data_IF_410114468577
#
_entry.id   IF_410114468577
#
_cell.length_a   1.000
_cell.length_b   1.000
_cell.length_c   1.000
_cell.angle_alpha   90.00
_cell.angle_beta   90.00
_cell.angle_gamma   90.00
#
_symmetry.space_group_name_H-M   'P 1'
#
loop_
_entity.id
_entity.type
_entity.pdbx_description
1 polymer ?
#
# COMPACT_ATOMS: atom_id res chain seq x y z
N UNK A 1 6.05 -13.70 12.72
CA UNK A 1 5.29 -12.95 11.51
C UNK A 1 5.52 -13.73 10.63
N UNK A 2 3.77 -14.26 9.79
CA UNK A 2 3.87 -14.94 8.79
C UNK A 2 4.52 -14.19 7.22
N UNK A 3 4.00 -12.84 7.54
CA UNK A 3 4.89 -12.04 6.42
C UNK A 3 6.31 -11.60 6.56
N UNK A 4 6.84 -12.23 6.16
CA UNK A 4 8.53 -11.98 5.92
C UNK A 4 9.21 -11.12 4.83
N UNK A 5 9.89 -9.84 5.23
CA UNK A 5 10.31 -9.20 4.04
C UNK A 5 11.56 -8.74 4.54
N UNK A 6 12.51 -8.71 3.17
CA UNK A 6 14.31 -8.32 3.49
C UNK A 6 14.35 -6.79 4.32
N UNK A 7 12.72 -5.54 4.31
CA UNK A 7 13.35 -4.47 4.59
C UNK A 7 12.11 -4.41 5.19
N UNK A 8 11.98 -3.55 6.22
CA UNK A 8 11.14 -2.78 7.24
C UNK A 8 10.22 -1.09 6.16
N UNK A 9 11.02 -0.89 5.34
CA UNK A 9 10.46 -0.02 4.45
C UNK A 9 10.49 -0.36 2.91
N UNK A 10 9.74 -0.61 2.41
CA UNK A 10 9.34 -0.80 0.95
C UNK A 10 9.20 -0.02 0.04
N UNK A 11 8.79 -0.02 -1.41
CA UNK A 11 9.10 0.62 -2.25
C UNK A 11 7.53 0.87 -3.08
N UNK A 12 6.05 1.78 -2.70
CA UNK A 12 4.84 1.70 -2.97
C UNK A 12 4.91 1.67 -4.79
N UNK A 13 4.42 1.34 -5.61
CA UNK A 13 4.59 1.55 -6.87
C UNK A 13 3.45 2.23 -7.23
N UNK A 14 2.59 2.65 -6.68
CA UNK A 14 1.39 3.46 -7.22
C UNK A 14 1.62 4.92 -8.04
N UNK A 15 2.94 5.06 -7.55
CA UNK A 15 3.19 6.83 -8.42
C UNK A 15 3.88 6.33 -9.70
N UNK A 16 4.15 4.94 -10.11
CA UNK A 16 5.01 4.53 -11.42
C UNK A 16 3.47 4.04 -12.54
N UNK A 17 2.55 3.90 -11.84
CA UNK A 17 1.45 4.03 -12.80
C UNK A 17 0.85 5.43 -13.08
N UNK A 18 1.36 6.27 -12.99
CA UNK A 18 1.31 7.63 -13.09
C UNK A 18 0.39 8.24 -12.61
N UNK A 19 0.16 8.16 -10.85
CA UNK A 19 -0.92 8.44 -10.30
C UNK A 19 -0.32 10.03 -10.08
N UNK A 20 -1.91 10.92 -10.19
CA UNK A 20 -1.84 12.02 -10.05
C UNK A 20 -1.26 12.87 -11.01
N UNK A 21 -0.23 12.37 -12.11
CA UNK A 21 0.35 12.82 -13.11
C UNK A 21 0.88 12.05 -13.39
N UNK A 22 1.70 12.46 -15.18
CA UNK A 22 2.55 11.73 -15.97
C UNK A 22 3.55 11.61 -15.56
N UNK A 23 4.53 10.81 -15.59
CA UNK A 23 6.25 10.31 -14.94
C UNK A 23 6.82 9.87 -16.08
N UNK A 24 7.88 10.93 -16.84
CA UNK A 24 8.25 10.32 -17.44
C UNK A 24 9.24 8.98 -17.58
N UNK A 25 9.34 7.90 -18.51
CA UNK A 25 10.19 6.82 -18.12
C UNK A 25 11.01 6.60 -17.63
N UNK A 26 11.95 7.50 -18.01
CA UNK A 26 13.88 7.52 -17.28
C UNK A 26 13.16 7.87 -15.93
N UNK A 27 12.58 8.95 -15.40
CA UNK A 27 12.29 9.32 -13.80
C UNK A 27 11.80 8.22 -13.09
N UNK A 28 10.83 7.67 -13.67
CA UNK A 28 10.03 6.50 -13.33
C UNK A 28 11.56 5.31 -12.85
N UNK A 29 11.68 5.12 -13.98
CA UNK A 29 12.83 3.45 -13.49
C UNK A 29 14.00 4.34 -12.87
N UNK A 30 14.77 5.41 -12.80
CA UNK A 30 14.96 5.85 -12.12
C UNK A 30 14.96 6.09 -10.70
N UNK A 31 13.60 6.27 -10.25
CA UNK A 31 13.12 6.32 -8.89
C UNK A 31 12.75 4.48 -8.64
N UNK A 32 13.02 3.65 -9.17
CA UNK A 32 13.62 2.29 -8.85
C UNK A 32 14.71 1.93 -8.69
N UNK A 33 15.51 2.55 -9.06
CA UNK A 33 17.34 2.07 -8.97
C UNK A 33 17.90 3.16 -7.86
N UNK A 34 16.92 4.38 -7.82
CA UNK A 34 17.23 4.46 -6.23
C UNK A 34 16.88 4.27 -4.84
N UNK A 35 15.86 3.48 -5.12
CA UNK A 35 15.30 2.46 -3.91
C UNK A 35 16.11 1.01 -3.96
N UNK A 36 16.75 0.82 -4.94
CA UNK A 36 17.50 -0.24 -4.91
C UNK A 36 18.76 -0.29 -4.54
N UNK A 37 19.28 1.45 -4.90
CA UNK A 37 20.55 1.73 -4.16
C UNK A 37 20.71 1.97 -2.95
N UNK A 38 19.19 2.59 -2.42
CA UNK A 38 19.31 3.05 -0.79
C UNK A 38 18.99 1.66 0.03
N UNK A 39 19.31 0.51 -0.41
CA UNK A 39 19.22 -0.77 0.22
C UNK A 39 17.54 -1.53 0.45
N UNK A 40 16.48 -0.51 -0.67
CA UNK A 40 15.07 -0.89 -0.62
C UNK A 40 15.30 -3.11 -0.98
N UNK A 41 14.56 -3.77 -0.43
CA UNK A 41 14.19 -5.19 -0.98
C UNK A 41 12.97 -5.59 -1.21
N UNK A 42 12.21 -4.68 -0.71
CA UNK A 42 10.33 -4.96 -0.91
C UNK A 42 9.98 -3.80 -1.85
N UNK A 43 8.83 -4.11 -2.79
CA UNK A 43 8.57 -4.02 -3.97
C UNK A 43 7.36 -4.25 -4.22
N UNK A 44 6.18 -2.91 -4.25
CA UNK A 44 4.72 -3.31 -4.79
C UNK A 44 4.17 -2.70 -5.63
N UNK A 45 3.36 -3.57 -6.17
CA UNK A 45 2.44 -3.08 -7.67
C UNK A 45 0.98 -3.49 -7.28
N UNK A 46 0.57 -3.00 -8.67
CA UNK A 46 -1.04 -3.93 -8.89
C UNK A 46 -1.12 -3.30 -10.53
N UNK A 47 -2.31 -4.07 -10.78
CA UNK A 47 -2.61 -4.06 -12.23
C UNK A 47 -3.50 -2.95 -12.52
N UNK A 48 -3.98 -2.13 -11.67
CA UNK A 48 -4.69 -1.22 -11.31
C UNK A 48 -3.99 0.32 -11.60
N UNK A 49 -2.60 0.00 -11.11
CA UNK A 49 -1.82 1.36 -11.26
C UNK A 49 -1.73 1.55 -12.61
N UNK A 50 -2.31 1.66 -13.16
CA UNK A 50 -1.98 3.05 -14.88
C UNK A 50 -2.37 2.00 -15.92
N UNK A 51 -3.18 0.94 -15.24
CA UNK A 51 -3.88 -0.23 -16.72
C UNK A 51 -2.46 -1.00 -16.81
N UNK A 52 -1.93 -1.42 -15.52
CA UNK A 52 -0.20 -2.27 -15.88
C UNK A 52 0.78 -1.80 -15.97
N UNK A 53 1.34 -0.14 -16.26
CA UNK A 53 2.06 0.33 -16.70
C UNK A 53 3.06 0.44 -15.56
N UNK A 54 2.71 0.60 -14.26
CA UNK A 54 3.82 0.18 -12.88
C UNK A 54 4.08 -0.99 -13.19
N UNK A 55 3.34 -2.01 -13.32
CA UNK A 55 4.22 -3.23 -13.57
C UNK A 55 4.97 -3.63 -14.42
N UNK A 56 5.02 -3.08 -15.75
CA UNK A 56 5.94 -2.90 -16.83
C UNK A 56 6.99 -2.18 -16.39
N UNK A 57 7.24 -0.82 -15.80
CA UNK A 57 8.34 -0.02 -15.35
C UNK A 57 8.69 -0.44 -14.57
N UNK A 58 8.39 -1.46 -12.94
CA UNK A 58 9.03 -1.66 -12.43
C UNK A 58 9.69 -3.28 -12.64
N UNK A 59 9.05 -4.04 -13.48
CA UNK A 59 9.53 -5.42 -14.17
C UNK A 59 10.81 -4.62 -14.95
N UNK A 60 10.99 -3.74 -15.48
CA UNK A 60 12.01 -3.53 -16.57
C UNK A 60 13.23 -2.62 -15.52
N UNK A 61 12.60 -2.41 -14.40
CA UNK A 61 13.88 -1.60 -13.51
C UNK A 61 14.49 -2.09 -12.86
N UNK A 62 13.37 -3.80 -12.67
CA UNK A 62 14.13 -4.56 -11.77
C UNK A 62 14.90 -6.02 -12.83
N UNK A 63 15.11 -5.75 -13.73
CA UNK A 63 15.50 -6.76 -15.01
C UNK A 63 16.87 -7.06 -14.50
N UNK A 64 17.65 -7.75 -14.74
CA UNK A 64 18.90 -8.12 -13.99
C UNK A 64 19.37 -7.88 -12.78
N UNK A 65 18.81 -7.79 -11.82
CA UNK A 65 18.86 -8.04 -10.23
C UNK A 65 18.68 -9.81 -9.90
N UNK A 66 19.27 -10.18 -9.26
CA UNK A 66 18.68 -11.27 -9.22
C UNK A 66 17.82 -11.43 -8.02
N UNK A 67 16.35 -12.47 -8.20
CA UNK A 67 15.17 -12.40 -7.90
C UNK A 67 15.52 -12.82 -6.37
N UNK A 68 16.14 -13.80 -5.91
CA UNK A 68 16.35 -14.34 -4.71
C UNK A 68 16.69 -12.85 -3.78
N UNK A 69 17.24 -11.80 -4.30
CA UNK A 69 17.70 -10.83 -3.30
C UNK A 69 16.28 -9.67 -3.37
N UNK A 70 15.09 -9.65 -3.32
CA UNK A 70 14.75 -9.11 -2.94
C UNK A 70 12.89 -9.08 -3.07
N UNK A 71 11.69 -8.55 -2.56
CA UNK A 71 10.46 -9.46 -2.46
C UNK A 71 9.60 -8.90 -3.14
N UNK A 72 8.53 -9.35 -3.75
CA UNK A 72 7.88 -8.48 -5.05
C UNK A 72 6.30 -8.65 -4.43
N UNK A 73 5.41 -8.06 -4.49
CA UNK A 73 4.17 -8.06 -4.55
C UNK A 73 3.57 -7.49 -5.19
N UNK A 74 2.04 -8.07 -5.72
CA UNK A 74 1.16 -7.88 -6.76
C UNK A 74 0.07 -7.92 -5.92
N UNK A 75 -0.96 -7.69 -7.11
CA UNK A 75 -2.81 -7.13 -6.42
C UNK A 75 -3.24 -8.19 -7.72
N UNK A 76 -4.38 -8.92 -7.36
CA UNK A 76 -5.33 -9.18 -8.26
C UNK A 76 -6.94 -8.87 -8.05
N UNK A 77 -8.18 -9.42 -8.35
CA UNK A 77 -9.42 -9.02 -8.40
C UNK A 77 -9.52 -7.50 -9.35
N UNK A 78 -8.61 -7.67 -10.28
CA UNK A 78 -8.62 -6.45 -11.58
C UNK A 78 -7.72 -7.40 -12.18
N UNK A 79 -8.45 -7.33 -13.51
CA UNK A 79 -7.98 -7.92 -15.04
C UNK A 79 -7.54 -6.69 -15.39
N UNK A 80 -6.52 -6.29 -16.69
CA UNK A 80 -6.12 -5.29 -17.99
C UNK A 80 -6.59 -5.82 -18.71
N UNK A 81 -7.74 -5.43 -19.75
CA UNK A 81 -7.99 -6.17 -20.70
C UNK A 81 -7.32 -5.54 -22.18
N UNK A 82 -7.47 -5.97 -23.08
CA UNK A 82 -6.74 -5.93 -24.64
C UNK A 82 -7.32 -4.46 -25.35
N UNK A 83 -8.96 -4.60 -24.75
CA UNK A 83 -9.79 -3.28 -25.63
C UNK A 83 -8.92 -1.82 -24.56
N UNK A 84 -8.41 -0.82 -25.56
CA UNK A 84 -8.72 0.46 -25.25
C UNK A 84 -10.05 1.23 -25.43
N UNK A 85 -10.00 1.76 -24.25
CA UNK A 85 -10.95 2.90 -24.13
C UNK A 85 -10.76 4.18 -25.16
N UNK A 86 -12.01 4.19 -26.01
CA UNK A 86 -11.58 5.83 -26.34
C UNK A 86 -12.77 7.05 -26.01
N UNK A 87 -12.56 7.72 -26.21
CA UNK A 87 -13.35 8.75 -25.07
C UNK A 87 -12.72 8.91 -23.94
N UNK A 88 -13.79 9.68 -23.45
CA UNK A 88 -13.52 9.99 -21.92
C UNK A 88 -13.51 8.65 -21.19
N UNK A 89 -12.83 8.20 -20.42
CA UNK A 89 -12.66 6.91 -19.65
C UNK A 89 -13.66 7.43 -18.32
N UNK A 90 -14.06 6.38 -17.72
CA UNK A 90 -14.83 6.36 -16.60
C UNK A 90 -14.11 6.50 -15.78
N UNK A 91 -13.54 7.28 -15.04
CA UNK A 91 -12.30 7.32 -14.27
C UNK A 91 -12.90 6.73 -12.75
N UNK A 92 -13.94 6.49 -12.30
CA UNK A 92 -14.84 6.20 -11.10
C UNK A 92 -14.81 7.43 -10.43
N UNK A 93 -15.30 7.19 -9.11
CA UNK A 93 -15.67 8.32 -8.40
C UNK A 93 -14.13 9.00 -7.75
N UNK A 94 -13.35 7.98 -7.95
CA UNK A 94 -11.87 8.87 -7.08
C UNK A 94 -10.94 9.52 -7.95
N UNK A 95 -12.23 9.53 -9.28
CA UNK A 95 -11.84 10.88 -10.24
C UNK A 95 -10.32 10.97 -10.82
N UNK A 96 -10.03 10.47 -12.39
CA UNK A 96 -8.83 10.29 -12.47
C UNK A 96 -7.70 10.04 -12.04
N UNK A 97 -7.62 9.47 -10.76
CA UNK A 97 -6.15 8.90 -10.41
C UNK A 97 -4.82 8.20 -10.85
N UNK A 98 -5.96 7.81 -11.98
CA UNK A 98 -4.26 6.39 -13.45
C UNK A 98 -4.66 7.64 -14.34
N UNK A 99 -5.32 8.64 -14.79
CA UNK A 99 -5.71 9.21 -16.08
C UNK A 99 -4.57 9.28 -17.16
N UNK A 100 -3.30 9.17 -16.71
CA UNK A 100 -2.34 9.09 -17.41
C UNK A 100 -1.49 7.82 -17.66
N UNK A 101 -2.19 6.93 -17.43
CA UNK A 101 -1.93 5.40 -17.69
C UNK A 101 -1.82 4.76 -18.70
N UNK A 102 -2.49 3.34 -19.18
CA UNK A 102 -2.17 2.63 -20.31
C UNK A 102 -3.82 2.94 -20.33
N UNK A 103 -4.10 3.24 -21.84
CA UNK A 103 -5.47 3.36 -22.16
C UNK A 103 -6.51 1.76 -22.03
N UNK A 104 -5.81 1.02 -21.66
CA UNK A 104 -5.96 -0.03 -21.45
C UNK A 104 -7.32 -0.42 -20.34
N UNK A 105 -9.05 -0.91 -20.93
CA UNK A 105 -10.06 -1.10 -20.04
C UNK A 105 -9.80 -2.01 -18.52
N UNK A 106 -9.67 -1.72 -17.47
CA UNK A 106 -10.04 -3.02 -16.13
C UNK A 106 -11.43 -3.38 -16.35
N UNK A 107 -10.97 -4.49 -15.53
CA UNK A 107 -12.23 -5.43 -15.01
C UNK A 107 -12.00 -6.04 -14.01
N UNK A 108 -12.97 -5.77 -12.87
CA UNK A 108 -13.24 -6.66 -11.98
C UNK A 108 -13.58 -8.35 -11.97
N UNK A 109 -12.42 -9.33 -11.14
CA UNK A 109 -12.75 -10.95 -11.87
C UNK A 109 -12.30 -10.98 -10.14
N UNK A 110 -12.78 -11.38 -9.23
CA UNK A 110 -12.69 -11.70 -7.97
C UNK A 110 -12.61 -13.34 -7.81
N UNK A 111 -13.07 -14.06 -8.70
CA UNK A 111 -13.17 -15.40 -8.91
C UNK A 111 -12.25 -16.41 -8.54
N UNK A 112 -12.16 -17.20 -8.53
CA UNK A 112 -10.41 -18.18 -8.36
C UNK A 112 -10.16 -18.01 -9.92
N UNK A 113 -10.59 -18.22 -11.35
CA UNK A 113 -9.93 -18.46 -12.56
C UNK A 113 -9.79 -16.87 -12.73
N UNK A 114 -10.51 -15.72 -12.36
CA UNK A 114 -10.12 -13.88 -12.46
C UNK A 114 -8.32 -14.32 -11.82
N UNK A 115 -7.86 -14.84 -10.02
CA UNK A 115 -7.33 -14.14 -10.03
C UNK A 115 -6.08 -15.06 -10.36
N UNK A 116 -6.14 -16.62 -11.14
CA UNK A 116 -5.02 -17.02 -12.16
C UNK A 116 -4.67 -16.04 -13.27
N UNK A 117 -5.53 -15.66 -13.64
CA UNK A 117 -5.57 -14.61 -14.67
C UNK A 117 -4.50 -13.20 -14.42
N UNK A 118 -5.25 -13.15 -13.37
CA UNK A 118 -4.25 -11.68 -12.60
C UNK A 118 -2.79 -11.82 -12.63
N UNK A 119 -2.69 -13.08 -11.94
CA UNK A 119 -1.19 -13.58 -11.53
C UNK A 119 -0.23 -13.89 -12.98
N UNK A 120 -1.01 -14.36 -13.94
CA UNK A 120 -0.34 -14.54 -15.53
C UNK A 120 0.48 -13.08 -15.91
N UNK A 121 -0.98 -11.97 -15.70
CA UNK A 121 -0.51 -11.17 -16.62
C UNK A 121 0.27 -10.21 -15.87
N UNK A 122 0.15 -10.49 -14.23
CA UNK A 122 1.17 -9.50 -14.04
C UNK A 122 2.53 -10.53 -13.88
N UNK A 123 2.53 -11.54 -14.14
CA UNK A 123 4.42 -12.06 -14.28
C UNK A 123 4.53 -11.82 -15.35
N UNK A 124 3.69 -11.69 -16.51
CA UNK A 124 3.91 -11.14 -18.13
C UNK A 124 4.63 -9.82 -17.89
N UNK A 125 3.86 -8.86 -17.21
CA UNK A 125 4.10 -6.95 -17.51
C UNK A 125 5.12 -7.03 -16.40
N UNK A 126 5.48 -7.98 -15.33
CA UNK A 126 6.81 -7.70 -14.88
C UNK A 126 7.91 -7.96 -14.86
N UNK A 127 7.88 -9.27 -16.45
CA UNK A 127 9.05 -10.03 -16.71
C UNK A 127 9.96 -10.92 -15.84
N UNK A 128 9.21 -11.38 -15.08
CA UNK A 128 9.61 -12.28 -13.64
C UNK A 128 9.06 -14.05 -13.51
N UNK A 129 9.34 -14.77 -13.26
CA UNK A 129 8.33 -16.25 -12.96
C UNK A 129 7.65 -16.28 -11.66
N UNK A 130 8.30 -15.13 -10.89
CA UNK A 130 7.32 -15.74 -9.57
C UNK A 130 6.80 -14.11 -8.53
N UNK A 131 5.81 -13.81 -7.88
CA UNK A 131 5.80 -13.08 -7.04
C UNK A 131 5.53 -13.39 -5.58
N UNK A 132 6.21 -12.99 -4.40
CA UNK A 132 5.92 -13.78 -3.47
C UNK A 132 4.78 -13.36 -2.51
N UNK A 133 4.36 -12.25 -2.41
CA UNK A 133 3.18 -12.19 -2.19
C UNK A 133 1.78 -11.51 -2.55
N UNK A 134 0.92 -11.50 -2.52
CA UNK A 134 -0.62 -11.48 -3.35
C UNK A 134 -1.49 -10.78 -2.98
N UNK A 135 -2.05 -9.82 -2.98
CA UNK A 135 -2.95 -9.21 -2.08
C UNK A 135 -4.45 -9.13 -3.06
N UNK A 136 -5.37 -9.12 -2.31
CA UNK A 136 -6.95 -9.39 -2.86
C UNK A 136 -7.15 -7.83 -3.17
N UNK A 137 -7.74 -7.03 -4.30
CA UNK A 137 -7.43 -5.73 -4.51
C UNK A 137 -9.00 -5.48 -4.02
N UNK A 138 -9.24 -4.47 -3.04
CA UNK A 138 -10.35 -3.67 -2.96
C UNK A 138 -11.37 -3.93 -3.08
N UNK A 139 -11.47 -5.75 -2.57
CA UNK A 139 -12.93 -6.00 -2.11
C UNK A 139 -14.07 -5.31 -0.91
N UNK A 140 -14.10 -4.01 -1.09
CA UNK A 140 -14.59 -2.93 -0.09
C UNK A 140 -15.43 -1.90 -0.77
N UNK A 141 -15.84 -0.97 0.79
CA UNK A 141 -17.45 -0.15 0.19
C UNK A 141 -16.42 0.66 -0.78
N UNK A 142 -15.86 1.67 -0.69
CA UNK A 142 -14.99 2.57 -1.56
C UNK A 142 -14.84 2.14 -2.99
N UNK A 143 -14.66 1.11 -3.43
CA UNK A 143 -15.00 0.79 -4.79
C UNK A 143 -16.11 0.02 -5.22
N UNK A 144 -17.06 -0.73 -4.23
CA UNK A 144 -17.62 -1.29 -4.84
C UNK A 144 -19.04 -0.79 -4.15
N UNK A 145 -19.56 0.05 -3.05
CA UNK A 145 -20.69 1.06 -2.70
C UNK A 145 -21.41 0.04 -2.15
N UNK A 146 -22.29 -0.02 -1.80
CA UNK A 146 -23.32 -1.08 -1.07
C UNK A 146 -23.17 -2.57 -1.63
N UNK A 147 -22.57 -2.87 -2.60
CA UNK A 147 -22.60 -4.15 -2.98
C UNK A 147 -21.13 -4.91 -2.66
N UNK A 148 -20.20 -4.30 -1.88
CA UNK A 148 -18.90 -4.17 -1.47
C UNK A 148 -19.36 -6.19 -0.61
N UNK A 149 -20.03 -6.16 0.22
CA UNK A 149 -20.16 -7.36 0.93
C UNK A 149 -20.03 -8.91 -0.24
N UNK A 150 -21.44 -8.98 -0.74
CA UNK A 150 -21.56 -9.94 -1.86
C UNK A 150 -19.91 -10.17 -2.65
N UNK A 151 -19.23 -8.72 -2.78
CA UNK A 151 -17.94 -8.69 -3.66
C UNK A 151 -16.88 -9.47 -3.03
N UNK A 152 -17.06 -9.18 -1.59
CA UNK A 152 -16.33 -9.33 -0.70
C UNK A 152 -16.37 -11.67 -0.62
N UNK A 153 -17.83 -11.99 -0.55
CA UNK A 153 -17.98 -13.09 -0.77
C UNK A 153 -17.59 -13.95 -1.99
N UNK A 154 -17.71 -13.22 -2.67
CA UNK A 154 -17.03 -13.90 -4.21
C UNK A 154 -15.30 -13.87 -3.75
N UNK A 155 -15.08 -13.10 -3.29
CA UNK A 155 -13.49 -12.82 -2.98
C UNK A 155 -12.89 -13.53 -2.17
N UNK A 156 -13.22 -13.90 -1.15
CA UNK A 156 -13.25 -15.07 0.24
C UNK A 156 -13.71 -16.50 -0.76
N UNK A 157 -14.55 -17.03 -1.72
CA UNK A 157 -14.50 -18.01 -1.97
C UNK A 157 -14.20 -18.05 -3.18
N UNK A 158 -13.27 -17.38 -4.10
CA UNK A 158 -12.61 -17.28 -5.01
C UNK A 158 -11.38 -17.35 -5.46
N UNK A 159 -11.07 -15.83 -4.62
CA UNK A 159 -9.52 -15.67 -5.24
C UNK A 159 -8.74 -16.00 -3.97
N UNK A 160 -9.32 -15.81 -2.58
CA UNK A 160 -8.93 -16.36 -1.19
C UNK A 160 -8.59 -17.97 -1.50
N UNK A 161 -9.36 -18.64 -1.70
CA UNK A 161 -9.27 -20.06 -2.14
C UNK A 161 -8.04 -20.50 -2.97
N UNK A 162 -8.18 -19.69 -3.80
CA UNK A 162 -7.06 -20.21 -4.78
C UNK A 162 -5.58 -19.49 -4.51
N UNK A 163 -5.64 -18.42 -3.95
CA UNK A 163 -3.93 -18.00 -3.06
C UNK A 163 -3.85 -19.15 -2.03
N UNK A 164 -4.75 -19.21 -1.40
CA UNK A 164 -4.51 -20.48 -0.37
C UNK A 164 -3.68 -21.61 -0.80
N UNK A 165 -4.25 -22.10 -2.19
CA UNK A 165 -3.81 -23.08 -2.80
C UNK A 165 -2.36 -23.24 -3.29
N UNK A 166 -2.15 -21.81 -3.77
CA UNK A 166 -1.09 -21.50 -4.53
C UNK A 166 -0.15 -21.37 -3.24
N UNK A 167 0.03 -20.47 -2.34
CA UNK A 167 0.78 -20.65 -0.71
C UNK A 167 0.87 -22.21 -0.30
N UNK A 168 -0.10 -23.32 -0.46
CA UNK A 168 0.29 -24.24 -0.18
C UNK A 168 1.04 -25.19 -0.99
N UNK A 169 1.04 -24.72 -2.78
CA UNK A 169 1.85 -25.24 -3.74
C UNK A 169 3.30 -24.87 -4.25
N UNK A 170 3.36 -24.00 -2.85
CA UNK A 170 4.72 -23.09 -2.91
C UNK A 170 5.06 -21.90 -4.05
N UNK A 171 3.83 -21.37 -4.64
CA UNK A 171 3.78 -20.92 -5.91
C UNK A 171 4.37 -19.05 -5.45
N UNK A 172 4.02 -19.09 -4.05
CA UNK A 172 3.73 -17.66 -3.39
C UNK A 172 3.62 -18.03 -1.98
N UNK A 173 4.65 -16.63 -1.40
CA UNK A 173 5.00 -16.93 -0.08
C UNK A 173 3.65 -17.02 1.08
N UNK A 174 2.93 -15.65 0.35
CA UNK A 174 1.64 -15.22 1.40
C UNK A 174 0.66 -14.95 0.74
N UNK A 175 -0.76 -14.99 0.67
CA UNK A 175 -1.52 -13.34 0.52
C UNK A 175 -2.64 -12.99 1.65
N UNK A 176 -3.26 -11.89 1.45
CA UNK A 176 -3.94 -11.34 2.34
C UNK A 176 -4.79 -10.04 1.68
N UNK A 177 -5.54 -9.30 1.99
CA UNK A 177 -6.29 -8.30 1.16
C UNK A 177 -5.37 -6.95 1.28
N UNK A 178 -5.63 -6.08 0.43
CA UNK A 178 -4.88 -5.00 0.05
C UNK A 178 -6.06 -4.05 0.13
N UNK A 179 -6.23 -3.12 1.07
CA UNK A 179 -7.80 -2.29 1.04
C UNK A 179 -7.36 -0.81 1.94
N UNK A 180 -7.94 0.03 1.96
CA UNK A 180 -8.25 1.06 2.48
C UNK A 180 -9.40 1.01 3.42
N UNK A 181 -9.85 0.26 3.89
CA UNK A 181 -10.89 -0.28 5.23
C UNK A 181 -10.40 -1.45 5.91
N UNK A 182 -10.93 -1.42 6.98
CA UNK A 182 -10.19 -2.16 7.89
C UNK A 182 -11.41 -3.33 8.04
N UNK A 183 -12.50 -2.64 8.37
CA UNK A 183 -13.94 -4.34 8.39
C UNK A 183 -13.93 -5.46 7.22
N UNK A 184 -12.83 -5.55 5.75
CA UNK A 184 -12.99 -6.49 5.11
C UNK A 184 -11.94 -6.90 5.62
N UNK A 185 -10.81 -6.54 6.09
CA UNK A 185 -9.74 -7.73 6.67
C UNK A 185 -10.36 -8.18 8.03
N UNK A 186 -11.47 -7.81 9.01
CA UNK A 186 -12.08 -8.54 9.96
C UNK A 186 -12.52 -9.79 9.40
N UNK A 187 -13.67 -9.54 8.33
CA UNK A 187 -14.30 -10.46 7.91
C UNK A 187 -13.37 -11.46 7.43
N UNK A 188 -12.52 -11.15 7.15
CA UNK A 188 -11.87 -12.24 6.49
C UNK A 188 -10.76 -12.90 6.93
N UNK A 189 -10.43 -12.65 8.65
CA UNK A 189 -10.49 -13.23 9.55
C UNK A 189 -10.98 -14.05 9.87
N UNK A 190 -12.20 -14.27 10.11
CA UNK A 190 -13.64 -15.14 10.45
C UNK A 190 -13.33 -16.05 9.57
N UNK A 191 -13.04 -15.89 8.24
CA UNK A 191 -13.84 -16.54 7.10
C UNK A 191 -12.59 -17.27 6.53
N UNK A 192 -11.39 -16.92 6.34
CA UNK A 192 -10.24 -17.34 5.90
C UNK A 192 -8.95 -17.39 6.70
N UNK A 193 -7.82 -17.42 5.51
CA UNK A 193 -6.66 -17.68 6.78
C UNK A 193 -5.35 -17.26 5.88
N UNK A 194 -5.47 -15.47 6.00
CA UNK A 194 -4.54 -14.56 5.41
C UNK A 194 -3.22 -15.21 6.16
N UNK A 195 -2.25 -14.91 5.17
CA UNK A 195 -0.68 -14.33 5.58
C UNK A 195 -0.66 -12.93 6.71
N UNK A 196 -1.32 -11.62 6.16
CA UNK A 196 -1.52 -10.42 6.47
C UNK A 196 -1.78 -9.71 5.71
N UNK A 197 -2.40 -8.36 5.79
CA UNK A 197 -2.82 -7.32 4.91
C UNK A 197 -2.07 -6.25 4.62
N UNK A 198 -2.06 -5.63 3.60
CA UNK A 198 -1.89 -4.68 3.06
C UNK A 198 -2.95 -3.73 3.32
N UNK A 199 -2.88 -2.45 4.26
CA UNK A 199 -3.81 -1.36 4.48
C UNK A 199 -3.13 -0.14 4.42
N UNK A 200 -3.78 0.63 3.51
CA UNK A 200 -3.54 1.86 3.04
C UNK A 200 -4.04 3.07 4.27
N UNK A 201 -3.38 3.71 4.63
CA UNK A 201 -4.11 5.13 5.43
C UNK A 201 -4.36 4.60 6.26
N UNK A 202 -4.29 3.68 7.12
CA UNK A 202 -5.44 2.93 8.15
C UNK A 202 -4.49 3.01 9.48
N UNK A 203 -3.37 3.14 9.37
CA UNK A 203 -2.53 2.97 10.68
C UNK A 203 -1.19 3.96 10.32
N UNK A 204 -2.09 5.12 10.30
CA UNK A 204 -0.85 6.33 10.26
C UNK A 204 -1.13 7.60 11.31
N UNK A 205 -0.78 8.82 11.39
CA UNK A 205 -0.43 10.02 12.62
C UNK A 205 -2.32 10.65 12.34
N UNK A 206 -2.48 10.75 11.11
CA UNK A 206 -4.45 10.87 10.93
C UNK A 206 -5.53 9.60 11.21
N UNK A 207 -4.95 8.24 10.88
CA UNK A 207 -5.80 7.89 11.07
C UNK A 207 -5.52 6.18 11.58
N UNK A 208 -5.59 5.88 12.42
CA UNK A 208 -5.45 4.56 13.27
C UNK A 208 -5.71 3.97 14.28
N UNK A 209 -6.97 4.28 14.75
CA UNK A 209 -7.58 4.17 15.99
C UNK A 209 -8.53 2.79 15.31
N UNK A 210 -8.95 2.51 14.50
CA UNK A 210 -9.88 1.95 13.95
C UNK A 210 -9.26 0.66 14.07
N UNK A 211 -7.73 0.84 13.10
CA UNK A 211 -6.99 -0.32 13.14
C UNK A 211 -6.08 -0.81 14.04
N UNK A 212 -5.98 -0.24 15.16
CA UNK A 212 -5.30 -0.04 16.37
C UNK A 212 -6.27 -1.30 17.49
N UNK A 213 -7.65 -0.66 17.33
CA UNK A 213 -8.49 -1.43 18.21
C UNK A 213 -9.16 -2.72 17.45
N UNK A 214 -9.24 -2.70 16.56
CA UNK A 214 -9.74 -4.16 15.66
C UNK A 214 -8.62 -4.80 15.26
N UNK A 215 -8.06 -4.16 14.69
CA UNK A 215 -7.09 -5.26 13.65
C UNK A 215 -6.16 -5.31 13.97
N UNK A 216 -4.99 -4.75 14.07
CA UNK A 216 -3.69 -5.08 15.15
C UNK A 216 -3.52 -6.19 16.17
N UNK A 217 -4.68 -6.14 17.24
CA UNK A 217 -4.57 -7.06 18.22
C UNK A 217 -4.53 -8.77 17.50
N UNK A 218 -5.93 -8.88 16.76
CA UNK A 218 -6.11 -10.13 15.98
C UNK A 218 -4.80 -10.28 15.38
N UNK A 219 -4.12 -9.52 14.56
CA UNK A 219 -3.12 -9.49 13.55
C UNK A 219 -1.90 -10.12 14.66
N UNK A 220 -1.45 -9.59 15.85
CA UNK A 220 -0.21 -9.98 17.03
C UNK A 220 -0.73 -11.06 16.80
N UNK A 221 -1.90 -12.04 17.50
CA UNK A 221 -2.23 -12.31 18.44
C UNK A 221 -1.93 -14.18 17.23
N UNK A 222 -2.21 -13.99 16.08
CA UNK A 222 -2.27 -14.98 14.99
C UNK A 222 -1.00 -14.46 14.11
N UNK A 223 -0.07 -14.11 14.65
CA UNK A 223 1.77 -14.05 14.06
C UNK A 223 1.74 -13.29 12.32
N UNK A 224 0.07 -12.62 12.09
CA UNK A 224 0.00 -12.18 10.90
C UNK A 224 0.78 -10.55 10.72
N UNK A 225 1.39 -10.20 9.17
CA UNK A 225 1.90 -8.93 8.93
C UNK A 225 1.43 -8.14 8.40
N UNK A 226 1.38 -7.13 8.83
CA UNK A 226 0.61 -5.48 8.41
C UNK A 226 1.49 -4.93 7.69
N UNK A 227 1.46 -4.29 6.41
CA UNK A 227 1.95 -3.41 5.67
C UNK A 227 1.39 -2.43 5.70
N UNK A 228 1.99 -0.95 5.66
CA UNK A 228 1.03 0.06 5.76
C UNK A 228 1.23 0.68 4.49
N UNK A 229 0.64 0.90 3.63
CA UNK A 229 0.27 1.80 2.51
C UNK A 229 0.36 2.86 2.66
N UNK A 230 0.65 4.39 2.20
CA UNK A 230 0.12 5.78 2.11
C UNK A 230 0.65 5.93 3.29
N UNK A 231 1.45 6.00 4.52
CA UNK A 231 2.16 6.39 5.65
C UNK A 231 1.72 8.02 5.59
N UNK A 232 2.05 8.56 4.61
CA UNK A 232 1.62 10.30 4.64
C UNK A 232 0.20 10.43 4.03
N UNK A 233 -0.95 9.68 4.17
CA UNK A 233 -2.11 9.91 3.47
C UNK A 233 -2.28 10.54 2.80
N UNK A 234 -2.07 9.97 1.62
CA UNK A 234 -1.80 10.59 -0.27
C UNK A 234 -1.23 11.91 -0.50
N UNK A 235 -0.52 12.09 0.99
CA UNK A 235 0.90 13.36 0.53
C UNK A 235 0.64 14.23 1.63
N UNK A 236 -0.74 14.60 2.12
CA UNK A 236 -1.11 15.81 3.17
C UNK A 236 0.16 15.81 4.36
N UNK A 237 0.43 14.61 4.61
CA UNK A 237 1.72 14.71 6.13
C UNK A 237 3.09 15.30 5.57
N UNK A 238 3.36 14.66 3.97
CA UNK A 238 4.54 15.28 3.29
C UNK A 238 4.49 16.58 2.63
N UNK A 239 3.26 17.29 3.27
CA UNK A 239 3.10 18.72 2.21
C UNK A 239 2.50 19.02 1.14
N UNK A 240 1.49 17.64 1.10
CA UNK A 240 0.43 17.54 -0.46
C UNK A 240 -0.64 17.94 0.04
N UNK A 241 -1.24 18.31 -0.62
CA UNK A 241 -3.20 18.47 -0.39
C UNK A 241 -3.98 17.67 -0.52
N UNK A 242 -3.76 15.91 -0.80
CA UNK A 242 -4.59 15.14 -0.73
C UNK A 242 -4.41 14.23 0.44
N UNK A 243 -5.67 13.59 0.51
CA UNK A 243 -5.98 13.17 1.59
C UNK A 243 -7.12 11.92 1.17
N UNK A 244 -7.43 10.57 1.19
CA UNK A 244 -7.78 9.31 0.70
C UNK A 244 -7.80 9.67 -0.98
N UNK A 245 -7.09 10.21 -1.38
CA UNK A 245 -6.60 10.38 -2.96
C UNK A 245 -7.42 11.83 -3.48
N UNK A 246 -8.06 12.71 -2.63
CA UNK A 246 -8.98 13.40 -2.90
C UNK A 246 -8.20 14.91 -2.27
N UNK A 247 -8.43 16.26 -3.09
CA UNK A 247 -8.09 17.51 -2.21
C UNK A 247 -8.57 17.42 -0.77
N UNK A 248 -8.28 17.30 0.12
CA UNK A 248 -8.43 17.24 2.06
C UNK A 248 -9.54 18.29 1.52
N UNK A 249 -10.61 18.05 2.94
CA UNK A 249 -11.17 18.75 3.38
C UNK A 249 -10.59 19.78 4.83
N UNK A 250 -11.16 20.74 5.25
CA UNK A 250 -11.34 21.50 6.07
C UNK A 250 -10.49 21.27 7.38
N UNK A 251 -12.00 20.12 8.15
CA UNK A 251 -11.50 19.33 9.31
C UNK A 251 -10.19 18.67 9.11
N UNK A 252 -9.34 17.95 8.31
CA UNK A 252 -8.31 17.22 7.76
C UNK A 252 -7.02 18.20 7.59
N UNK A 253 -7.40 19.21 7.03
CA UNK A 253 -6.35 20.51 7.33
C UNK A 253 -6.17 20.97 7.90
N UNK A 254 -6.87 21.34 8.86
CA UNK A 254 -6.86 22.14 10.85
C UNK A 254 -6.11 20.91 11.07
N UNK A 255 -6.37 19.84 11.16
CA UNK A 255 -5.87 18.60 12.27
C UNK A 255 -4.11 18.46 11.65
N UNK A 256 -4.79 18.43 10.47
CA UNK A 256 -2.83 18.61 9.45
C UNK A 256 -1.83 19.95 10.35
N UNK A 257 -2.82 21.22 10.15
CA UNK A 257 -1.90 22.13 10.25
C UNK A 257 -1.33 22.20 12.52
N UNK A 258 -2.46 21.19 12.83
CA UNK A 258 -1.68 21.37 14.48
C UNK A 258 -0.85 20.61 14.56
N UNK A 259 -0.74 19.36 14.08
CA UNK A 259 0.58 18.48 13.58
C UNK A 259 1.78 18.97 13.18
N UNK A 260 1.78 19.68 12.27
CA UNK A 260 2.59 20.70 11.50
C UNK A 260 3.21 22.00 12.95
N UNK A 261 2.09 22.37 13.53
CA UNK A 261 2.66 23.34 14.78
C UNK A 261 3.32 22.39 15.94
N UNK A 262 3.05 21.47 16.40
CA UNK A 262 3.30 20.52 17.29
C UNK A 262 4.80 19.95 16.64
N UNK A 263 5.42 19.86 15.67
CA UNK A 263 6.14 19.28 15.26
C UNK A 263 7.32 20.50 15.04
N UNK A 264 6.95 21.45 14.14
CA UNK A 264 7.60 23.22 14.58
C UNK A 264 8.54 22.57 16.23
N UNK A 265 7.36 23.05 17.33
CA UNK A 265 7.73 23.84 18.22
C UNK A 265 8.94 22.61 18.90
N UNK A 266 8.89 21.20 18.88
CA UNK A 266 9.81 20.02 19.00
C UNK A 266 11.06 19.96 18.18
N UNK A 267 11.07 20.95 17.00
CA UNK A 267 11.99 20.64 15.82
C UNK A 267 12.28 19.74 15.26
N UNK A 268 11.16 18.87 15.18
CA UNK A 268 10.57 17.19 14.24
C UNK A 268 10.11 17.56 12.95
N UNK A 269 10.45 16.40 12.14
CA UNK A 269 10.28 16.81 10.82
C UNK A 269 8.87 15.70 10.81
N UNK A 270 7.78 16.49 10.49
CA UNK A 270 6.80 15.23 10.21
C UNK A 270 6.57 14.69 9.71
N UNK A 271 7.03 14.34 8.83
CA UNK A 271 7.34 13.41 7.51
C UNK A 271 8.37 11.90 8.40
N UNK A 272 9.29 12.62 9.34
CA UNK A 272 9.95 11.19 9.66
C UNK A 272 8.76 10.98 10.89
N UNK A 273 8.10 11.59 11.56
CA UNK A 273 7.39 10.89 12.89
C UNK A 273 5.82 10.40 11.88
N UNK A 274 5.44 10.41 10.98
CA UNK A 274 4.80 10.10 10.04
C UNK A 274 4.96 8.35 9.75
N UNK A 275 5.89 7.99 9.17
CA UNK A 275 6.72 6.91 9.44
C UNK A 275 7.09 6.40 10.06
N UNK A 276 7.54 6.95 11.64
CA UNK A 276 8.29 6.23 12.38
C UNK A 276 6.97 5.75 13.05
N UNK A 277 5.66 6.23 13.48
CA UNK A 277 4.49 6.42 14.06
C UNK A 277 4.23 4.67 13.49
N UNK A 278 4.44 4.32 11.98
CA UNK A 278 3.28 3.46 11.02
C UNK A 278 4.39 2.38 11.39
N UNK A 279 5.47 2.32 11.62
CA UNK A 279 6.50 1.60 12.09
C UNK A 279 6.45 1.12 13.59
N UNK A 280 6.07 1.65 14.33
CA UNK A 280 5.97 1.48 15.89
C UNK A 280 5.54 0.27 16.11
N UNK A 281 4.03 -0.20 15.65
CA UNK A 281 3.35 -1.17 16.24
C UNK A 281 4.08 -2.97 15.49
N UNK A 282 4.57 -3.78 16.45
CA UNK A 282 4.95 -4.77 16.60
C UNK A 282 4.48 -5.97 15.21
N UNK A 283 2.97 -5.21 14.62
CA UNK A 283 2.78 -6.54 13.72
C UNK A 283 3.03 -5.96 12.43
N UNK A 284 3.48 -4.81 12.60
CA UNK A 284 4.02 -4.16 11.33
C UNK A 284 4.96 -4.20 10.80
N UNK A 285 5.05 -5.51 9.78
CA UNK A 285 6.01 -5.87 9.14
C UNK A 285 6.93 -4.93 7.59
N UNK A 286 6.23 -4.47 7.08
CA UNK A 286 7.14 -3.16 6.71
C UNK A 286 5.19 -1.74 6.31
N UNK A 287 6.62 -0.69 5.63
CA UNK A 287 5.61 0.41 5.27
C UNK A 287 5.97 0.82 4.25
N UNK A 288 5.59 0.85 2.94
CA UNK A 288 5.40 1.29 1.14
C UNK A 288 4.97 2.89 1.04
N UNK A 289 5.78 3.64 1.46
CA UNK A 289 5.51 5.30 0.89
C UNK A 289 5.82 5.24 -0.46
N UNK A 290 5.10 5.67 -1.74
CA UNK A 290 5.31 5.75 -2.39
C UNK A 290 6.03 6.57 -2.91
N UNK A 291 6.76 6.90 -3.81
CA UNK A 291 8.11 7.29 -4.59
C UNK A 291 8.00 7.07 -5.90
N UNK A 292 7.83 8.73 -6.47
CA UNK A 292 7.58 9.24 -7.94
C UNK A 292 8.41 9.96 -8.32
N UNK A 293 9.75 9.92 -7.95
CA UNK A 293 11.03 10.59 -8.10
C UNK A 293 12.41 10.06 -7.70
N UNK A 294 13.49 10.24 -8.26
CA UNK A 294 14.72 9.75 -7.43
C UNK A 294 14.63 10.39 -6.44
N UNK A 295 15.37 9.79 -5.38
CA UNK A 295 16.45 10.53 -4.12
C UNK A 295 15.16 10.49 -2.99
N UNK A 296 13.90 9.76 -3.39
CA UNK A 296 12.69 9.77 -2.49
C UNK A 296 12.95 8.40 -1.62
N UNK A 297 13.14 7.98 -1.96
CA UNK A 297 13.43 6.59 -1.28
C UNK A 297 14.47 6.89 -0.51
N UNK A 298 15.48 6.95 -0.58
CA UNK A 298 16.83 7.16 0.31
C UNK A 298 16.40 8.14 0.79
N UNK A 299 15.53 9.39 1.12
CA UNK A 299 14.76 10.21 1.79
C UNK A 299 13.94 9.60 2.98
N UNK A 300 13.25 8.78 2.73
CA UNK A 300 12.36 8.21 3.37
C UNK A 300 12.99 7.39 4.23
N UNK A 301 13.96 6.70 3.95
CA UNK A 301 15.05 5.81 4.92
C UNK A 301 15.74 6.51 5.77
N UNK A 302 16.20 7.77 5.63
CA UNK A 302 16.79 8.60 6.58
C UNK A 302 15.93 9.15 7.61
N UNK A 303 14.41 9.67 6.95
CA UNK A 303 13.62 10.13 7.79
C UNK A 303 12.77 9.04 8.89
N UNK A 304 12.72 7.88 8.58
CA UNK A 304 12.50 6.89 9.46
C UNK A 304 13.13 6.23 10.46
N UNK A 305 14.64 6.67 10.03
CA UNK A 305 15.87 6.56 11.12
C UNK A 305 16.04 7.80 11.86
N UNK A 306 15.73 9.38 11.75
CA UNK A 306 15.70 10.25 12.12
C UNK A 306 15.89 10.34 13.69
N UNK A 307 16.17 10.91 14.49
CA UNK A 307 15.51 11.00 16.03
C UNK A 307 14.57 12.00 16.33
N UNK A 308 13.79 11.44 16.94
CA UNK A 308 12.70 12.14 17.29
C UNK A 308 12.46 12.64 19.20
N UNK A 309 12.47 13.50 19.47
CA UNK A 309 12.57 13.44 20.75
C UNK A 309 10.91 12.73 21.63
N UNK A 310 11.50 12.28 22.52
CA UNK A 310 9.97 11.52 23.61
C UNK A 310 9.57 12.74 23.83
N UNK A 311 9.25 13.67 24.14
CA UNK A 311 8.80 14.70 24.19
C UNK A 311 7.58 15.37 23.59
N UNK A 312 7.96 15.15 22.24
CA UNK A 312 7.02 15.60 21.11
C UNK A 312 6.11 14.27 20.99
N UNK A 313 6.72 12.80 21.16
CA UNK A 313 5.39 11.18 21.24
C UNK A 313 4.49 11.92 22.62
N UNK A 314 5.21 12.63 23.27
CA UNK A 314 4.07 12.60 24.68
C UNK A 314 3.15 13.56 24.42
N UNK A 315 3.54 14.77 23.92
CA UNK A 315 2.94 16.08 23.41
C UNK A 315 1.81 15.36 22.32
N UNK A 316 1.98 14.68 21.34
CA UNK A 316 0.77 14.49 20.28
C UNK A 316 -0.26 13.40 21.54
N UNK A 317 0.37 12.21 22.31
CA UNK A 317 -0.74 12.14 23.47
C UNK A 317 -1.64 12.76 24.06
N UNK A 318 -0.67 14.04 24.89
CA UNK A 318 -1.33 15.13 25.62
C UNK A 318 -2.53 15.86 24.55
N UNK A 319 -2.32 16.24 23.24
CA UNK A 319 -3.11 16.99 22.40
C UNK A 319 -4.38 15.87 21.85
N UNK A 320 -4.33 14.42 22.36
CA UNK A 320 -5.37 13.98 21.66
C UNK A 320 -5.45 13.43 20.39
N UNK A 321 -4.24 13.94 19.77
CA UNK A 321 -3.81 13.41 18.28
C UNK A 321 -3.42 11.89 18.00
N UNK A 322 -2.71 11.24 18.99
CA UNK A 322 -2.67 9.97 18.83
C UNK A 322 -3.59 9.46 19.93
N UNK A 323 -3.68 7.96 20.03
CA UNK A 323 -4.13 7.12 20.49
C UNK A 323 -2.96 6.88 22.08
N UNK A 324 -3.71 6.45 23.15
CA UNK A 324 -2.94 6.33 24.49
C UNK A 324 -2.89 4.66 24.01
N UNK A 325 -3.20 3.88 23.49
CA UNK A 325 -2.95 2.49 23.14
C UNK A 325 -2.07 2.67 22.18
N UNK A 326 -1.88 3.66 21.20
CA UNK A 326 -0.82 3.16 20.17
C UNK A 326 0.36 3.05 20.77
N UNK A 327 1.40 2.51 20.35
CA UNK A 327 2.85 1.97 20.18
C UNK A 327 3.45 3.19 19.93
N UNK A 328 4.29 3.88 20.75
CA UNK A 328 5.40 5.36 20.05
C UNK A 328 6.82 4.31 19.86
N UNK A 329 7.49 5.12 18.74
CA UNK A 329 9.10 4.68 18.54
C UNK A 329 9.49 5.29 19.67
N UNK A 330 10.36 4.64 20.23
CA UNK A 330 11.37 4.44 21.33
C UNK A 330 12.33 5.22 21.01
#
# INVERSE_FOLDING_TARGET
MRIQLPTRQGFGGAPLGNMYRAIPEDEALASVADAWGAGIRFFDTAALYGAGLSELRLGKALAGHDRDAYALSAKVGRIVLDEVESGDRDLGEKGGLFEHGLPNRIAYDYTADGTRRAIEQSLKRLGTDRIDYVWIHDPAKDFHGDAWRDVLDVALGGAAVALTRMREEGMIKGWGLGVNRVEPCEIALERSDPDGFLIAGRYTLLDHEAALAQLMPKASERGLGIVVGGPYNSGILAGGEHYEYQIAGPEVRARVDVLKALARSHQVDLRAAALQFSLAHAAVAAVIPGASRPGRSAENLRLASAQIPAAFWQALRAAGLVSVDAPLPA
#
